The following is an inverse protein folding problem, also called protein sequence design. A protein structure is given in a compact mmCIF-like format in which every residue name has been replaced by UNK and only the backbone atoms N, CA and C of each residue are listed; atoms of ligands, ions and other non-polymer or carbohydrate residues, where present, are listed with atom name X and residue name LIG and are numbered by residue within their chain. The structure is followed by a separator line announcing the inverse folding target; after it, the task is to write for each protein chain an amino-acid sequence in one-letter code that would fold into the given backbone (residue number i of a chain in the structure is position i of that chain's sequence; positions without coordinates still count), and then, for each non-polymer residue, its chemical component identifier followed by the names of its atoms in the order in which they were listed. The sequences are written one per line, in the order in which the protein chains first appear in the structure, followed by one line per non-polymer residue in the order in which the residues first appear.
data_IF_809941795726
#
_entry.id   IF_809941795726
#
_cell.length_a   1.000
_cell.length_b   1.000
_cell.length_c   1.000
_cell.angle_alpha   90.00
_cell.angle_beta   90.00
_cell.angle_gamma   90.00
#
_symmetry.space_group_name_H-M   'P 1'
#
loop_
_entity.id
_entity.type
_entity.pdbx_description
1 polymer ?
#
# COMPACT_ATOMS: atom_id res chain seq x y z
N UNK A 1 13.21 -8.91 -6.05
CA UNK A 1 13.81 -7.49 -5.39
C UNK A 1 13.72 -6.99 -4.59
N UNK A 2 12.49 -6.61 -3.91
CA UNK A 2 12.11 -5.96 -3.28
C UNK A 2 12.58 -6.44 -1.46
N UNK A 3 12.21 -8.42 -1.62
CA UNK A 3 12.75 -9.09 -0.33
C UNK A 3 13.90 -9.04 -0.14
N UNK A 4 15.00 -8.37 -1.21
CA UNK A 4 16.11 -9.11 -1.48
C UNK A 4 16.88 -7.67 -0.81
N UNK A 5 16.26 -6.67 -1.23
CA UNK A 5 16.19 -5.16 -0.45
C UNK A 5 16.65 -5.19 0.41
N UNK A 6 15.18 -5.97 1.39
CA UNK A 6 14.73 -6.01 2.64
C UNK A 6 16.21 -6.77 3.66
N UNK A 7 16.53 -7.67 2.57
CA UNK A 7 17.82 -8.52 3.46
C UNK A 7 19.07 -7.94 4.15
N UNK A 8 19.23 -6.92 3.68
CA UNK A 8 20.48 -5.60 3.31
C UNK A 8 20.40 -5.36 4.96
N UNK A 9 18.90 -4.66 5.43
CA UNK A 9 18.53 -4.12 6.51
C UNK A 9 18.76 -5.36 7.84
N UNK A 10 18.81 -6.09 7.58
CA UNK A 10 18.78 -7.43 8.95
C UNK A 10 20.09 -7.04 9.46
N UNK A 11 21.37 -5.86 9.13
CA UNK A 11 22.44 -5.80 9.97
C UNK A 11 21.73 -4.95 11.10
N UNK A 12 21.23 -3.97 10.76
CA UNK A 12 20.37 -2.93 11.61
C UNK A 12 20.12 -3.15 13.33
N UNK A 13 21.41 -2.97 14.10
CA UNK A 13 21.45 -3.38 15.62
C UNK A 13 20.21 -3.34 16.02
N UNK A 14 19.29 -2.18 16.12
CA UNK A 14 18.15 -1.59 17.02
C UNK A 14 16.84 -2.49 16.05
N UNK A 15 15.85 -3.87 16.93
CA UNK A 15 14.48 -3.89 16.04
C UNK A 15 13.72 -3.28 15.98
N UNK A 16 13.63 -1.92 16.29
CA UNK A 16 12.40 -1.14 16.05
C UNK A 16 13.06 -0.57 14.77
N UNK A 17 13.79 0.32 14.71
CA UNK A 17 15.10 0.58 13.46
C UNK A 17 14.96 0.13 12.49
N UNK A 18 15.17 -1.11 12.51
CA UNK A 18 15.30 -2.24 11.26
C UNK A 18 13.72 -2.58 10.96
N UNK A 19 12.72 -2.50 11.41
CA UNK A 19 11.36 -2.78 11.03
C UNK A 19 10.73 -1.48 10.57
N UNK A 20 11.30 -0.27 11.52
CA UNK A 20 11.08 1.41 10.61
C UNK A 20 11.62 1.57 9.18
N UNK A 21 12.58 0.59 8.93
CA UNK A 21 13.55 0.91 7.80
C UNK A 21 12.71 0.45 7.02
N UNK A 22 12.45 -0.97 7.20
CA UNK A 22 12.13 -1.79 6.60
C UNK A 22 10.48 -1.31 5.80
N UNK A 23 9.74 -0.97 6.80
CA UNK A 23 8.35 0.00 6.35
C UNK A 23 8.64 0.49 5.60
N UNK A 24 9.67 1.59 6.00
CA UNK A 24 9.76 2.17 5.20
C UNK A 24 10.36 2.39 3.35
N UNK A 25 11.03 0.75 3.07
CA UNK A 25 11.66 0.83 1.48
C UNK A 25 10.09 -0.12 1.58
N UNK A 26 9.59 -0.64 2.07
CA UNK A 26 7.66 -1.34 1.39
C UNK A 26 7.16 -0.02 1.10
N UNK A 27 6.88 0.92 1.80
CA UNK A 27 6.31 2.23 1.43
C UNK A 27 6.62 2.88 0.53
N UNK A 28 7.83 2.81 0.24
CA UNK A 28 8.04 3.88 -0.84
C UNK A 28 8.16 2.87 -2.40
N UNK A 29 8.47 1.40 -2.52
CA UNK A 29 8.47 0.83 -3.12
C UNK A 29 6.77 0.19 -3.81
N UNK A 30 5.78 0.91 -2.76
CA UNK A 30 4.36 0.68 -3.21
C UNK A 30 3.54 2.26 -3.82
N UNK A 31 4.77 3.59 -3.87
CA UNK A 31 4.37 4.74 -3.29
C UNK A 31 3.26 5.26 -2.76
N UNK A 32 3.57 4.63 -1.72
CA UNK A 32 2.53 5.09 -0.50
C UNK A 32 2.39 6.32 0.37
N UNK A 33 4.28 6.09 0.22
CA UNK A 33 4.76 7.73 0.92
C UNK A 33 3.87 8.81 0.41
N UNK A 34 3.65 9.05 -1.02
CA UNK A 34 2.96 10.16 -1.66
C UNK A 34 1.13 10.41 -1.47
N UNK A 35 0.73 9.01 -0.57
CA UNK A 35 -0.49 9.55 0.21
C UNK A 35 -0.65 10.10 0.74
N UNK A 36 -1.25 11.38 0.56
CA UNK A 36 -1.91 11.95 2.14
C UNK A 36 -3.07 11.58 2.52
N UNK A 37 -3.05 11.82 3.91
CA UNK A 37 -4.02 11.21 5.03
C UNK A 37 -5.57 11.76 4.15
N UNK A 38 -5.50 13.01 3.75
CA UNK A 38 -6.89 13.22 2.88
C UNK A 38 -7.58 12.77 1.72
N UNK A 39 -6.09 12.51 0.93
CA UNK A 39 -6.79 11.49 0.05
C UNK A 39 -7.00 9.82 0.23
N UNK A 40 -6.31 9.41 1.10
CA UNK A 40 -6.61 8.55 1.27
C UNK A 40 -8.51 8.51 1.88
N UNK A 41 -8.54 9.13 2.88
CA UNK A 41 -9.98 9.40 3.19
C UNK A 41 -11.06 10.16 2.11
N UNK A 42 -10.54 11.06 0.93
CA UNK A 42 -11.62 11.14 0.14
C UNK A 42 -11.77 9.94 -0.88
N UNK A 43 -10.57 9.03 -1.13
CA UNK A 43 -10.71 7.85 -1.48
C UNK A 43 -11.85 6.71 -0.83
N UNK A 44 -11.17 6.58 0.34
CA UNK A 44 -12.58 5.57 1.26
C UNK A 44 -13.87 6.55 0.64
N UNK A 45 -14.13 7.71 0.99
CA UNK A 45 -15.58 7.96 1.16
C UNK A 45 -15.94 7.40 -0.13
N UNK A 46 -15.39 7.92 -1.61
CA UNK A 46 -15.63 7.93 -2.92
C UNK A 46 -16.62 6.44 -3.10
N UNK A 47 -15.90 5.56 -2.34
CA UNK A 47 -16.47 3.60 -2.26
C UNK A 47 -17.32 3.49 -1.43
N UNK A 48 -17.70 4.81 -0.36
CA UNK A 48 -18.82 4.39 0.57
C UNK A 48 -18.61 3.37 2.03
N UNK A 49 -16.97 3.71 1.89
CA UNK A 49 -16.74 3.04 3.08
C UNK A 49 -16.17 3.92 4.16
N UNK A 50 -16.51 4.98 4.35
CA UNK A 50 -17.22 6.11 5.20
C UNK A 50 -17.88 5.44 6.55
N UNK A 51 -16.83 5.40 8.12
CA UNK A 51 -17.52 4.78 9.05
C UNK A 51 -17.76 3.30 9.14
N UNK A 52 -17.29 2.49 7.84
CA UNK A 52 -18.10 1.16 7.75
C UNK A 52 -16.98 0.20 8.17
N UNK A 53 -15.65 0.51 9.15
CA UNK A 53 -14.51 -0.24 9.53
C UNK A 53 -14.85 -1.66 9.58
N UNK A 54 -16.46 -2.30 9.65
CA UNK A 54 -16.69 -3.77 9.97
C UNK A 54 -16.80 -4.52 8.66
N UNK A 55 -17.02 -3.98 7.81
CA UNK A 55 -17.42 -4.37 6.01
C UNK A 55 -16.29 -4.72 6.01
N UNK A 56 -16.09 -6.61 5.70
CA UNK A 56 -15.32 -7.13 4.97
C UNK A 56 -15.59 -6.68 3.16
N UNK A 57 -14.00 -6.70 2.71
CA UNK A 57 -14.15 -5.89 1.48
C UNK A 57 -13.44 -7.24 0.55
N UNK A 58 -13.79 -7.32 -0.66
CA UNK A 58 -13.24 -8.65 -1.02
C UNK A 58 -11.83 -8.11 -2.24
N UNK A 59 -11.66 -8.87 -2.78
CA UNK A 59 -10.01 -8.27 -3.51
C UNK A 59 -10.74 -7.64 -4.45
N UNK A 60 -11.92 -7.55 -4.70
CA UNK A 60 -12.54 -6.34 -6.15
C UNK A 60 -12.36 -4.74 -5.72
N UNK A 61 -13.18 -4.59 -4.43
CA UNK A 61 -13.45 -3.90 -3.54
C UNK A 61 -12.44 -3.01 -3.11
N UNK A 62 -10.76 -3.69 -2.70
CA UNK A 62 -9.65 -3.64 -2.74
C UNK A 62 -9.05 -2.88 -4.47
N UNK A 63 -8.97 -4.26 -4.87
CA UNK A 63 -8.53 -3.38 -6.01
C UNK A 63 -9.47 -1.84 -6.79
N UNK A 64 -10.70 -1.49 -6.37
CA UNK A 64 -11.21 -0.51 -6.46
C UNK A 64 -10.60 0.92 -5.83
N UNK A 65 -10.80 0.36 -4.99
CA UNK A 65 -10.36 1.67 -4.03
C UNK A 65 -8.83 1.88 -4.24
N UNK A 66 -8.33 1.40 -3.98
CA UNK A 66 -6.61 1.07 -4.41
C UNK A 66 -6.34 2.36 -5.68
N UNK A 67 -7.14 1.51 -6.66
CA UNK A 67 -6.90 1.62 -7.96
C UNK A 67 -7.04 3.45 -8.42
N UNK A 68 -8.25 4.18 -7.14
CA UNK A 68 -8.57 5.37 -7.30
C UNK A 68 -7.74 5.99 -6.53
N UNK A 69 -6.73 5.39 -5.63
CA UNK A 69 -5.56 5.99 -4.63
C UNK A 69 -4.67 6.43 -5.54
N UNK A 70 -4.32 5.39 -6.25
CA UNK A 70 -3.29 5.37 -7.43
C UNK A 70 -3.22 6.14 -8.53
N UNK A 71 -4.64 6.55 -9.22
CA UNK A 71 -4.99 7.19 -10.08
C UNK A 71 -4.50 8.89 -9.39
N UNK A 72 -5.27 8.94 -8.62
CA UNK A 72 -5.14 10.54 -8.04
C UNK A 72 -3.65 11.07 -7.68
N UNK A 73 -2.54 10.00 -7.51
CA UNK A 73 -1.43 10.33 -7.23
C UNK A 73 -0.91 10.38 -8.26
N UNK A 74 -0.62 9.35 -9.77
CA UNK A 74 0.04 9.06 -10.57
C UNK A 74 -0.83 10.39 -11.40
N UNK A 75 -1.85 11.04 -11.24
CA UNK A 75 -2.03 12.64 -11.74
C UNK A 75 -1.05 13.74 -11.65
N UNK A 76 -0.43 13.48 -10.22
CA UNK A 76 0.32 14.40 -9.76
C UNK A 76 1.86 14.07 -9.82
N UNK A 77 2.27 13.06 -10.10
CA UNK A 77 3.45 12.68 -9.75
C UNK A 77 3.57 11.08 -11.40
N UNK A 78 3.49 11.80 -12.59
CA UNK A 78 2.77 10.86 -13.67
C UNK A 78 4.16 10.50 -14.20
N UNK A 79 5.58 10.40 -13.76
CA UNK A 79 7.02 9.75 -13.87
C UNK A 79 7.17 8.96 -12.73
N UNK A 80 6.40 8.88 -11.29
CA UNK A 80 7.28 8.07 -10.45
C UNK A 80 5.89 6.92 -10.06
N UNK A 81 5.00 6.75 -10.10
CA UNK A 81 4.06 6.54 -10.15
C UNK A 81 3.41 5.02 -11.40
N UNK A 82 3.65 4.40 -11.53
CA UNK A 82 3.56 3.04 -12.46
C UNK A 82 1.79 2.61 -11.70
N UNK A 83 0.68 3.12 -11.98
CA UNK A 83 -0.68 2.54 -11.45
C UNK A 83 -0.61 0.93 -11.06
N UNK A 84 -0.69 0.06 -12.57
CA UNK A 84 -0.59 -1.30 -12.56
C UNK A 84 -0.01 -2.04 -11.55
N UNK A 85 1.65 -1.59 -11.58
CA UNK A 85 2.53 -2.37 -10.78
C UNK A 85 2.21 -2.13 -9.20
N UNK A 86 1.79 -0.68 -9.31
CA UNK A 86 1.94 -0.64 -7.81
C UNK A 86 0.22 -0.96 -6.93
N UNK A 87 -0.52 -0.54 -7.74
CA UNK A 87 -1.92 -1.70 -7.52
C UNK A 87 -1.28 -3.79 -7.15
N UNK A 88 -0.95 -3.97 -8.27
CA UNK A 88 -0.64 -5.43 -7.99
C UNK A 88 0.36 -6.01 -6.53
N UNK A 89 1.08 -4.78 -6.20
CA UNK A 89 2.01 -4.64 -4.81
C UNK A 89 1.33 -4.43 -3.57
N UNK A 90 0.56 -3.75 -3.54
CA UNK A 90 -0.60 -3.02 -2.61
C UNK A 90 -1.63 -4.45 -2.31
N UNK A 91 -2.20 -4.78 -3.08
CA UNK A 91 -2.77 -5.91 -3.28
C UNK A 91 -2.33 -7.42 -3.03
N UNK A 92 -1.14 -7.70 -3.19
CA UNK A 92 -0.21 -8.53 -2.88
C UNK A 92 0.16 -8.46 -1.09
N UNK A 93 1.19 -6.97 -0.72
CA UNK A 93 1.01 -6.92 0.25
C UNK A 93 -0.09 -6.97 1.30
N UNK A 94 -1.45 -6.37 0.86
CA UNK A 94 -2.40 -6.62 2.12
C UNK A 94 -2.90 -7.91 2.26
N UNK A 95 -2.95 -8.32 1.20
CA UNK A 95 -3.52 -9.94 1.08
C UNK A 95 -2.47 -10.99 2.19
N UNK A 96 -1.18 -10.62 2.38
CA UNK A 96 0.38 -11.30 2.61
C UNK A 96 -0.44 -11.00 4.12
N UNK A 97 -0.82 -9.39 4.47
CA UNK A 97 -0.50 -9.54 5.78
C UNK A 97 -2.40 -9.83 6.59
N UNK A 98 -3.11 -9.17 5.75
CA UNK A 98 -4.50 -9.86 6.56
C UNK A 98 -5.51 -11.32 6.14
N UNK A 99 -4.98 -11.60 5.08
CA UNK A 99 -5.57 -12.98 4.62
C UNK A 99 -4.19 -13.54 3.59
N UNK A 100 -3.57 -14.14 4.84
CA UNK A 100 -2.26 -15.23 4.14
C UNK A 100 -2.71 -16.32 3.48
N UNK A 101 -3.85 -17.00 3.99
CA UNK A 101 -4.75 -18.15 3.27
C UNK A 101 -5.47 -18.27 1.83
N UNK A 102 -5.62 -16.47 1.62
CA UNK A 102 -6.49 -16.76 -0.06
C UNK A 102 -7.29 -17.10 0.45
N UNK A 103 -8.44 -17.29 1.49
CA UNK A 103 -9.84 -17.95 1.09
C UNK A 103 -10.78 -16.87 1.41
#
# INVERSE_FOLDING_TARGET
ELMNSLSDLNEVRFSAYRTALKLRTVQKRMCLDLVTVNRAIDAFDSHGLRAQNDKVLDVTDMISVLNTIYEQIATENPSLVNVPLCLDLAVNWLLNVYDSQRT
#
